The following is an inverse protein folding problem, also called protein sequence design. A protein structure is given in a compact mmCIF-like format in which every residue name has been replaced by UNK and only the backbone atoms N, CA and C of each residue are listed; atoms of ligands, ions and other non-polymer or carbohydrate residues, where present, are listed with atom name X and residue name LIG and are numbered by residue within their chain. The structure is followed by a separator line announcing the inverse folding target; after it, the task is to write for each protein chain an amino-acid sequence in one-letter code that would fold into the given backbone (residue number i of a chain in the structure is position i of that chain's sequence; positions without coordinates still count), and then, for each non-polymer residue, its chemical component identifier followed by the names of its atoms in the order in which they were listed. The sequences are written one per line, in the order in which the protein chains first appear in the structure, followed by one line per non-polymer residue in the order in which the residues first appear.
data_IF_079894900676
#
_entry.id   IF_079894900676
#
_cell.length_a   1.000
_cell.length_b   1.000
_cell.length_c   1.000
_cell.angle_alpha   90.00
_cell.angle_beta   90.00
_cell.angle_gamma   90.00
#
_symmetry.space_group_name_H-M   'P 1'
#
loop_
_entity.id
_entity.type
_entity.pdbx_description
1 polymer ?
#
# COMPACT_ATOMS: atom_id res chain seq x y z
N UNK A 1 17.57 10.64 7.52
CA UNK A 1 17.39 9.87 6.30
C UNK A 1 17.27 7.98 6.57
N UNK A 2 18.00 7.69 7.58
CA UNK A 2 17.53 6.13 8.24
C UNK A 2 16.11 6.39 9.48
N UNK A 3 16.02 7.04 10.12
CA UNK A 3 14.80 7.28 10.58
C UNK A 3 13.58 7.17 10.17
N UNK A 4 13.52 7.88 8.52
CA UNK A 4 12.19 7.72 7.99
C UNK A 4 12.12 6.39 7.47
N UNK A 5 13.36 5.65 7.01
CA UNK A 5 13.20 4.43 6.38
C UNK A 5 13.14 3.52 7.82
N UNK A 6 13.40 3.68 8.76
CA UNK A 6 12.57 2.64 9.96
C UNK A 6 10.93 2.94 10.57
N UNK A 7 10.58 4.02 10.04
CA UNK A 7 9.24 4.11 10.08
C UNK A 7 8.51 3.52 9.21
N UNK A 8 8.95 3.30 8.06
CA UNK A 8 8.51 2.48 6.78
C UNK A 8 8.65 1.12 6.91
N UNK A 9 9.73 0.82 7.63
CA UNK A 9 9.74 -0.59 7.77
C UNK A 9 8.83 -1.49 9.12
N UNK A 10 8.67 -0.59 9.98
CA UNK A 10 8.05 -0.34 11.25
C UNK A 10 6.46 -0.71 10.77
N UNK A 11 6.19 -0.81 9.83
CA UNK A 11 4.81 -1.28 8.87
C UNK A 11 4.85 -2.51 8.87
N UNK A 12 4.62 -3.31 9.54
CA UNK A 12 4.63 -4.58 9.55
C UNK A 12 3.39 -5.26 8.33
N UNK A 13 2.15 -4.56 8.34
CA UNK A 13 1.30 -4.77 7.33
C UNK A 13 1.97 -4.70 6.13
N UNK A 14 2.62 -3.43 5.93
CA UNK A 14 2.86 -2.92 4.41
C UNK A 14 4.27 -4.17 4.30
N UNK A 15 5.21 -4.29 5.19
CA UNK A 15 6.77 -5.35 5.01
C UNK A 15 6.29 -6.62 4.40
N UNK A 16 4.87 -6.95 5.84
CA UNK A 16 4.76 -9.10 5.45
C UNK A 16 4.26 -8.66 4.38
N UNK A 17 3.34 -7.96 3.88
CA UNK A 17 2.38 -8.24 2.59
C UNK A 17 3.19 -8.27 0.94
N UNK A 18 4.00 -7.41 1.01
CA UNK A 18 5.70 -7.66 0.47
C UNK A 18 6.52 -8.95 0.19
N UNK A 19 7.06 -9.15 1.40
CA UNK A 19 7.41 -10.15 1.34
C UNK A 19 7.01 -11.70 0.76
N UNK A 20 5.49 -11.95 2.05
CA UNK A 20 4.75 -13.16 1.24
C UNK A 20 4.45 -12.96 -0.27
N UNK A 21 4.13 -11.95 -1.13
CA UNK A 21 3.75 -11.64 -1.94
C UNK A 21 4.69 -12.25 -3.01
N UNK A 22 6.19 -11.41 -2.79
CA UNK A 22 7.47 -11.97 -3.46
C UNK A 22 8.08 -13.43 -3.33
N UNK A 23 7.65 -14.14 -1.99
CA UNK A 23 7.95 -15.46 -1.44
C UNK A 23 7.10 -16.55 -2.33
N UNK A 24 6.05 -15.80 -2.12
CA UNK A 24 4.85 -16.98 -2.53
C UNK A 24 4.89 -17.05 -4.49
N UNK A 25 5.13 -15.80 -4.76
CA UNK A 25 5.63 -16.15 -6.60
C UNK A 25 7.04 -16.28 -7.02
N UNK A 26 7.67 -16.66 -5.79
CA UNK A 26 9.47 -16.82 -6.32
C UNK A 26 9.63 -18.29 -7.33
N UNK A 27 8.81 -19.54 -7.08
CA UNK A 27 9.40 -20.29 -8.17
C UNK A 27 9.15 -19.43 -9.94
N UNK A 28 8.24 -18.96 -9.76
CA UNK A 28 7.89 -18.28 -11.16
C UNK A 28 8.14 -17.01 -11.49
N UNK A 29 8.56 -15.80 -10.77
CA UNK A 29 9.05 -14.12 -10.68
C UNK A 29 10.21 -13.98 -10.42
N UNK A 30 10.70 -15.18 -9.35
CA UNK A 30 11.91 -14.65 -8.95
C UNK A 30 12.97 -15.45 -8.99
N UNK A 31 12.65 -17.22 -9.14
CA UNK A 31 13.86 -18.13 -9.19
C UNK A 31 14.82 -17.60 -10.18
N UNK A 32 16.19 -17.86 -10.03
CA UNK A 32 17.31 -17.56 -11.17
C UNK A 32 16.47 -16.24 -12.62
N UNK A 33 15.96 -15.74 -11.60
CA UNK A 33 15.62 -14.58 -12.26
C UNK A 33 16.06 -13.11 -12.35
N UNK A 34 16.25 -11.50 -13.27
CA UNK A 34 16.78 -11.04 -13.07
C UNK A 34 16.08 -9.99 -12.83
N UNK A 35 16.22 -8.95 -11.47
CA UNK A 35 14.64 -8.28 -10.49
C UNK A 35 15.50 -6.80 -11.20
N UNK A 36 14.43 -5.61 -11.16
CA UNK A 36 15.01 -4.67 -11.01
C UNK A 36 14.12 -4.12 -9.56
N UNK A 37 14.50 -3.36 -8.68
CA UNK A 37 13.82 -2.59 -7.47
C UNK A 37 13.92 -0.98 -7.47
N UNK A 38 12.40 -0.63 -8.26
CA UNK A 38 12.84 0.47 -8.42
C UNK A 38 12.24 1.37 -7.02
N UNK A 39 13.07 2.67 -7.09
CA UNK A 39 13.16 3.19 -5.84
C UNK A 39 13.22 2.57 -4.75
N UNK A 40 14.48 1.64 -4.73
CA UNK A 40 14.47 0.70 -3.39
C UNK A 40 14.80 1.14 -2.09
N UNK A 41 15.19 2.49 -1.83
CA UNK A 41 15.32 2.98 -0.24
C UNK A 41 16.49 2.57 0.32
N UNK A 42 15.84 1.65 0.98
CA UNK A 42 16.88 0.72 2.31
C UNK A 42 17.37 -0.77 1.27
N UNK A 43 16.39 -0.87 0.64
CA UNK A 43 16.84 -2.27 -0.37
C UNK A 43 15.62 -3.46 0.63
N UNK A 44 14.50 -2.98 0.90
CA UNK A 44 14.00 -4.36 1.57
C UNK A 44 13.32 -5.33 0.65
N UNK A 45 12.59 -4.74 -0.37
CA UNK A 45 12.48 -4.92 -1.29
C UNK A 45 13.29 -6.31 -2.25
N UNK A 46 14.58 -5.55 -2.59
CA UNK A 46 15.65 -6.56 -3.21
C UNK A 46 16.37 -7.48 -2.08
N UNK A 47 15.99 -7.56 -0.83
CA UNK A 47 16.29 -8.52 0.02
C UNK A 47 15.23 -9.56 -0.24
N UNK A 48 14.56 -9.24 -0.10
CA UNK A 48 13.85 -10.28 -0.26
C UNK A 48 12.98 -10.98 -1.60
N UNK A 49 13.49 -10.33 -3.15
CA UNK A 49 13.96 -11.28 -4.07
C UNK A 49 15.00 -11.64 -4.05
N UNK A 50 15.91 -11.68 -3.73
CA UNK A 50 17.63 -12.31 -3.14
C UNK A 50 17.06 -13.18 -2.85
N UNK A 51 16.08 -13.11 -1.65
CA UNK A 51 15.57 -14.81 -0.57
C UNK A 51 14.88 -15.01 -1.44
N UNK A 52 14.08 -14.87 -2.18
CA UNK A 52 12.94 -15.47 -3.92
C UNK A 52 14.01 -16.68 -4.53
N UNK A 53 15.35 -16.16 -4.51
CA UNK A 53 16.05 -17.10 -5.17
C UNK A 53 16.25 -16.03 -6.40
N UNK A 54 16.29 -14.66 -6.72
CA UNK A 54 16.77 -14.16 -7.89
C UNK A 54 18.53 -14.28 -8.00
N UNK A 55 18.20 -14.48 -9.58
CA UNK A 55 20.18 -14.50 -9.67
C UNK A 55 20.89 -13.24 -9.61
N UNK A 56 19.96 -12.10 -9.94
CA UNK A 56 20.49 -11.18 -9.85
C UNK A 56 19.59 -9.68 -9.66
N UNK A 57 19.91 -8.78 -8.65
CA UNK A 57 18.93 -7.87 -8.24
C UNK A 57 19.34 -6.43 -8.52
N UNK A 58 19.28 -5.61 -9.63
CA UNK A 58 19.36 -3.91 -9.51
C UNK A 58 18.47 -3.31 -8.55
N UNK A 59 19.23 -2.84 -8.04
CA UNK A 59 18.81 -1.75 -6.49
C UNK A 59 18.55 0.02 -6.81
N UNK A 60 17.77 0.38 -7.57
CA UNK A 60 17.55 1.34 -8.43
C UNK A 60 17.51 2.57 -7.15
N UNK A 61 17.70 3.61 -6.92
CA UNK A 61 17.83 4.61 -5.74
C UNK A 61 18.27 6.09 -6.08
N UNK A 62 17.61 6.72 -6.15
CA UNK A 62 18.06 8.21 -6.63
C UNK A 62 18.70 9.03 -5.52
N UNK A 63 18.06 8.41 -4.34
CA UNK A 63 18.83 9.31 -3.30
C UNK A 63 19.75 8.74 -2.08
N UNK A 64 20.70 9.86 -1.56
CA UNK A 64 22.08 9.04 -1.00
C UNK A 64 21.51 8.01 -0.02
N UNK A 65 20.28 7.33 0.28
CA UNK A 65 20.09 5.97 0.77
C UNK A 65 20.89 4.75 -0.11
N UNK A 66 21.09 4.95 -1.56
CA UNK A 66 21.91 3.74 -2.00
C UNK A 66 23.22 3.85 -1.11
N UNK A 67 23.97 4.20 -0.50
CA UNK A 67 25.06 4.63 -0.16
C UNK A 67 24.88 3.50 1.48
N UNK A 68 24.24 3.59 1.92
CA UNK A 68 23.42 3.06 3.52
C UNK A 68 22.95 1.40 3.19
N UNK A 69 22.38 1.34 1.92
CA UNK A 69 22.46 0.44 0.92
C UNK A 69 23.69 -0.55 0.64
N UNK A 70 24.88 0.05 -0.05
CA UNK A 70 25.72 -0.12 -0.12
C UNK A 70 26.73 -0.81 1.00
N UNK A 71 26.23 -0.35 2.15
CA UNK A 71 26.90 -0.51 3.44
C UNK A 71 26.60 -2.18 4.07
N UNK A 72 25.10 -2.35 3.60
CA UNK A 72 24.43 -4.11 3.45
C UNK A 72 25.51 -5.00 2.93
N UNK A 73 25.72 -4.73 2.00
CA UNK A 73 26.09 -5.56 0.19
C UNK A 73 27.23 -5.34 0.49
N UNK A 74 28.45 -4.31 1.56
CA UNK A 74 29.64 -4.30 1.62
C UNK A 74 30.15 -5.16 2.75
N UNK A 75 29.18 -5.48 4.07
CA UNK A 75 28.97 -6.21 5.29
C UNK A 75 28.87 -7.66 4.32
N UNK A 76 27.83 -7.89 3.24
CA UNK A 76 28.03 -9.60 2.82
C UNK A 76 29.42 -9.56 1.92
N UNK A 77 30.34 -9.29 1.96
CA UNK A 77 31.86 -9.34 1.18
C UNK A 77 32.92 -10.35 2.20
N UNK A 78 33.32 -11.43 1.39
CA UNK A 78 34.28 -12.37 3.05
C UNK A 78 35.58 -12.02 3.25
N UNK A 79 35.51 -10.28 2.77
CA UNK A 79 37.05 -9.82 2.92
C UNK A 79 36.46 -8.35 2.85
N UNK A 80 36.52 -8.02 4.43
CA UNK A 80 35.98 -6.23 4.55
C UNK A 80 37.11 -5.76 4.70
N UNK A 81 37.41 -4.23 4.55
CA UNK A 81 38.88 -3.49 5.05
C UNK A 81 38.96 -3.19 6.73
N UNK A 82 40.20 -3.56 7.49
CA UNK A 82 40.66 -3.27 8.53
C UNK A 82 40.07 -2.25 9.15
N UNK A 83 40.07 -1.45 8.64
CA UNK A 83 39.94 0.49 8.29
C UNK A 83 38.13 0.39 8.78
N UNK A 84 37.34 -0.47 7.99
CA UNK A 84 35.62 0.05 8.10
C UNK A 84 35.30 -1.16 8.98
N UNK A 85 36.19 -2.55 9.21
CA UNK A 85 35.57 -3.00 11.03
C UNK A 85 36.09 -2.50 12.39
N UNK A 86 37.24 -1.25 12.01
CA UNK A 86 37.48 -0.64 13.17
C UNK A 86 36.82 0.07 13.84
N UNK A 87 35.97 1.34 12.47
CA UNK A 87 35.24 1.78 12.64
C UNK A 87 33.87 1.89 13.37
N UNK A 88 33.53 0.52 12.95
CA UNK A 88 31.89 -0.38 12.83
C UNK A 88 32.17 -0.37 14.37
N UNK A 89 33.40 -1.21 14.58
CA UNK A 89 33.37 -1.62 16.24
C UNK A 89 32.93 -0.55 16.94
N UNK A 90 34.11 0.11 16.74
CA UNK A 90 33.98 1.99 17.57
C UNK A 90 32.50 2.47 17.74
N UNK A 91 31.98 2.38 16.52
CA UNK A 91 30.58 2.88 16.68
C UNK A 91 29.47 1.81 17.46
N UNK A 92 29.51 0.79 17.10
CA UNK A 92 28.67 -0.38 17.93
C UNK A 92 29.35 -0.36 19.61
N UNK A 93 30.42 -0.03 20.14
CA UNK A 93 30.75 0.32 21.19
C UNK A 93 30.41 1.38 21.90
N UNK A 94 30.25 2.51 21.23
CA UNK A 94 29.63 3.93 21.19
C UNK A 94 28.55 3.67 22.09
N UNK A 95 27.91 2.94 20.86
CA UNK A 95 25.89 2.16 21.11
C UNK A 95 25.90 1.48 21.80
N UNK A 96 26.74 0.64 22.66
CA UNK A 96 26.33 0.15 23.88
C UNK A 96 26.10 -1.41 23.39
N UNK A 97 26.63 -1.84 22.01
CA UNK A 97 27.02 -2.62 21.45
C UNK A 97 27.72 -3.57 20.99
N UNK A 98 28.55 -3.66 22.05
CA UNK A 98 29.85 -4.31 21.98
C UNK A 98 29.55 -5.80 22.87
N UNK A 99 30.61 -6.26 22.62
CA UNK A 99 30.55 -7.99 23.44
C UNK A 99 30.10 -7.88 25.02
N UNK A 100 30.66 -6.40 25.40
CA UNK A 100 30.38 -6.64 26.85
C UNK A 100 28.98 -5.65 27.45
N UNK A 101 27.84 -5.98 26.82
CA UNK A 101 26.64 -5.55 27.00
C UNK A 101 26.50 -5.19 28.67
N UNK A 102 26.05 -4.11 28.81
CA UNK A 102 25.26 -3.41 29.94
C UNK A 102 24.21 -4.06 29.94
N UNK A 103 23.86 -5.08 31.25
CA UNK A 103 22.95 -5.20 32.02
C UNK A 103 21.50 -5.79 31.20
N UNK A 104 21.45 -6.98 30.23
CA UNK A 104 20.48 -7.65 30.54
C UNK A 104 19.71 -7.37 28.90
N UNK A 105 19.92 -6.51 28.03
CA UNK A 105 19.08 -6.02 27.08
C UNK A 105 19.85 -6.96 25.77
N UNK A 106 19.68 -7.34 25.42
CA UNK A 106 20.91 -8.19 23.79
C UNK A 106 20.19 -7.41 22.94
N UNK A 107 20.15 -6.37 22.25
CA UNK A 107 19.92 -6.39 21.11
C UNK A 107 20.60 -6.34 19.96
N UNK A 108 20.80 -8.17 19.08
CA UNK A 108 21.64 -8.29 18.35
C UNK A 108 23.38 -8.00 18.20
N UNK A 109 24.00 -9.23 18.80
CA UNK A 109 25.33 -9.41 18.93
C UNK A 109 25.31 -9.34 17.62
N UNK A 110 26.11 -7.84 17.04
CA UNK A 110 26.90 -8.17 15.30
C UNK A 110 28.31 -8.05 15.66
N UNK A 111 28.76 -8.84 15.00
CA UNK A 111 30.22 -9.39 14.98
C UNK A 111 30.53 -8.60 13.78
N UNK A 112 31.79 -7.28 13.37
CA UNK A 112 31.90 -6.53 12.16
C UNK A 112 32.81 -7.25 11.59
N UNK A 113 33.89 -8.45 12.44
CA UNK A 113 34.80 -9.21 11.80
C UNK A 113 34.46 -10.33 10.86
N UNK A 114 32.84 -10.61 10.91
CA UNK A 114 32.71 -11.91 10.19
C UNK A 114 31.16 -11.47 9.16
N UNK A 115 31.44 -11.78 7.67
CA UNK A 115 30.55 -12.08 6.84
C UNK A 115 29.25 -11.60 7.43
N UNK A 116 28.63 -10.86 6.97
CA UNK A 116 27.06 -10.67 7.09
C UNK A 116 26.06 -10.90 6.25
N UNK A 117 25.41 -11.86 6.18
CA UNK A 117 24.35 -11.71 4.65
C UNK A 117 25.38 -12.11 3.60
N UNK A 118 26.20 -13.74 3.91
CA UNK A 118 26.92 -13.39 2.59
C UNK A 118 26.65 -14.24 1.63
N UNK A 119 24.69 -14.67 1.61
CA UNK A 119 23.48 -15.20 0.18
C UNK A 119 23.25 -14.00 -0.53
N UNK A 120 23.33 -13.05 0.15
CA UNK A 120 23.80 -11.36 -0.94
C UNK A 120 24.89 -11.28 -1.98
N UNK A 121 25.95 -11.90 -1.57
CA UNK A 121 27.09 -11.99 -2.17
C UNK A 121 26.71 -12.53 -3.90
N UNK A 122 26.98 -11.25 -4.83
CA UNK A 122 27.25 -11.05 -6.33
C UNK A 122 25.72 -10.81 -6.45
N UNK A 123 24.49 -11.05 -5.79
CA UNK A 123 23.50 -10.99 -6.50
C UNK A 123 22.75 -9.03 -6.38
N UNK A 124 23.09 -8.64 -5.32
CA UNK A 124 22.55 -7.59 -5.35
C UNK A 124 23.26 -6.50 -5.86
N UNK A 125 22.78 -5.61 -6.72
CA UNK A 125 23.86 -4.06 -7.14
C UNK A 125 22.87 -3.09 -6.73
N UNK A 126 23.48 -2.72 -5.62
CA UNK A 126 22.83 -0.88 -5.65
C UNK A 126 23.29 0.11 -6.65
N UNK A 127 22.45 1.19 -7.35
CA UNK A 127 22.44 1.71 -8.14
C UNK A 127 22.18 3.22 -7.59
N UNK A 128 22.76 3.61 -7.90
CA UNK A 128 22.76 5.92 -7.56
C UNK A 128 22.40 5.95 -8.81
N UNK A 129 21.00 6.15 -9.13
CA UNK A 129 20.36 6.70 -10.43
C UNK A 129 18.78 7.06 -10.13
N UNK A 130 18.63 8.04 -11.17
CA UNK A 130 16.70 8.15 -11.11
C UNK A 130 16.45 6.70 -12.51
N UNK A 131 15.59 6.48 -11.83
CA UNK A 131 15.46 5.44 -13.21
C UNK A 131 15.18 5.35 -14.77
N UNK A 132 14.96 7.15 -14.65
CA UNK A 132 14.61 7.48 -15.84
C UNK A 132 15.91 8.06 -16.73
N UNK A 133 17.28 7.86 -15.80
CA UNK A 133 18.35 8.22 -16.21
C UNK A 133 19.30 6.50 -16.67
N UNK A 134 18.72 6.08 -15.76
CA UNK A 134 19.70 4.41 -15.71
C UNK A 134 19.95 4.48 -17.25
N UNK A 135 21.00 3.27 -17.27
CA UNK A 135 21.60 2.85 -18.68
C UNK A 135 22.18 1.58 -18.57
N UNK A 136 22.54 0.47 -19.98
CA UNK A 136 22.82 -0.71 -20.03
C UNK A 136 24.29 -0.88 -18.80
N UNK A 137 24.71 0.09 -18.89
CA UNK A 137 26.48 0.17 -17.88
C UNK A 137 26.35 -0.39 -16.72
N UNK A 138 24.91 0.16 -15.99
CA UNK A 138 24.40 0.59 -14.43
C UNK A 138 23.92 -0.77 -14.40
N UNK A 139 23.10 -1.65 -15.43
CA UNK A 139 22.71 -3.06 -15.10
C UNK A 139 23.72 -4.22 -15.57
N UNK A 140 24.98 -3.81 -15.89
CA UNK A 140 26.37 -4.45 -16.04
C UNK A 140 25.68 -5.48 -17.28
N UNK A 141 25.11 -4.77 -18.34
CA UNK A 141 25.21 -4.93 -19.63
C UNK A 141 23.63 -5.18 -20.19
N UNK A 142 23.38 -5.77 -19.15
CA UNK A 142 21.55 -6.13 -19.10
C UNK A 142 20.84 -5.18 -19.79
N UNK A 143 20.17 -5.31 -21.06
CA UNK A 143 18.91 -4.47 -21.31
C UNK A 143 17.95 -4.77 -21.04
N UNK A 144 17.46 -6.03 -20.40
CA UNK A 144 16.25 -6.17 -19.80
C UNK A 144 15.84 -6.90 -18.35
N UNK A 145 14.85 -6.94 -18.00
CA UNK A 145 14.88 -7.62 -16.83
C UNK A 145 13.88 -8.65 -16.76
N UNK A 146 13.96 -9.63 -16.32
CA UNK A 146 12.20 -10.53 -15.99
C UNK A 146 11.24 -9.76 -14.64
N UNK A 147 11.69 -9.31 -13.96
CA UNK A 147 10.37 -8.85 -13.05
C UNK A 147 10.95 -7.57 -12.24
N UNK A 148 10.03 -6.54 -12.38
CA UNK A 148 10.29 -4.93 -11.53
C UNK A 148 9.20 -4.88 -10.41
N UNK A 149 10.15 -4.83 -9.29
CA UNK A 149 9.30 -4.69 -7.68
C UNK A 149 9.78 -3.25 -7.86
N UNK A 150 8.44 -2.31 -6.84
CA UNK A 150 8.63 -1.07 -6.37
C UNK A 150 7.30 -1.40 -5.41
N UNK A 151 7.99 0.07 -4.62
CA UNK A 151 6.41 0.33 -3.54
C UNK A 151 6.67 2.39 -3.88
N UNK A 152 5.94 2.59 -4.87
CA UNK A 152 5.62 3.70 -5.58
C UNK A 152 4.49 4.49 -4.96
N UNK A 153 4.10 4.13 -4.21
CA UNK A 153 2.54 4.32 -3.88
C UNK A 153 2.34 5.52 -2.37
N UNK A 154 1.77 6.30 -2.93
CA UNK A 154 1.24 7.01 -1.83
C UNK A 154 -0.36 7.15 -1.33
N UNK A 155 -0.63 7.96 -0.73
CA UNK A 155 -1.97 8.45 -0.08
C UNK A 155 -2.77 8.66 -1.31
N UNK A 156 -3.89 7.65 -1.41
CA UNK A 156 -5.18 7.24 -2.17
C UNK A 156 -4.15 6.56 -3.40
N UNK A 157 -3.18 5.45 -3.43
CA UNK A 157 -2.25 5.10 -4.47
C UNK A 157 -1.39 5.99 -5.15
N UNK A 158 -2.05 7.34 -5.37
CA UNK A 158 -1.56 7.64 -6.45
C UNK A 158 -0.79 9.04 -6.23
N UNK A 159 -0.55 9.42 -5.24
CA UNK A 159 0.05 10.39 -4.86
C UNK A 159 1.45 10.74 -4.88
N UNK A 160 1.67 11.85 -5.15
CA UNK A 160 3.71 11.51 -5.02
C UNK A 160 4.11 11.47 -6.30
N UNK A 161 3.03 10.54 -7.83
CA UNK A 161 3.13 10.17 -8.87
C UNK A 161 4.37 9.47 -9.30
N UNK A 162 4.95 9.16 -8.01
CA UNK A 162 5.76 7.97 -8.24
C UNK A 162 5.66 7.15 -9.28
N UNK A 163 4.32 6.54 -9.34
CA UNK A 163 3.94 5.36 -10.26
C UNK A 163 4.50 5.61 -11.62
N UNK A 164 4.49 7.07 -12.48
CA UNK A 164 5.40 7.31 -13.64
C UNK A 164 6.70 6.87 -13.60
N UNK A 165 7.77 6.77 -12.87
CA UNK A 165 8.79 6.14 -12.36
C UNK A 165 8.56 4.73 -12.44
N UNK A 166 7.62 4.49 -11.93
CA UNK A 166 7.87 2.90 -11.91
C UNK A 166 7.44 2.08 -13.16
N UNK A 167 6.21 2.99 -14.02
CA UNK A 167 5.90 2.56 -15.45
C UNK A 167 6.84 2.71 -16.19
N UNK A 168 8.15 4.14 -15.89
CA UNK A 168 9.17 3.94 -16.86
C UNK A 168 10.03 2.74 -16.84
N UNK A 169 10.22 2.32 -15.94
CA UNK A 169 11.10 1.00 -15.45
C UNK A 169 10.68 -0.15 -16.36
N UNK A 170 9.30 -0.11 -16.33
CA UNK A 170 8.16 -1.19 -17.04
C UNK A 170 8.22 -0.76 -18.38
N UNK A 171 8.04 0.03 -18.93
CA UNK A 171 8.12 -0.12 -20.60
C UNK A 171 9.43 0.17 -21.34
N UNK A 172 10.74 0.23 -20.28
CA UNK A 172 12.28 0.12 -20.72
C UNK A 172 12.49 -1.15 -20.75
N UNK A 173 12.57 -1.64 -19.54
CA UNK A 173 13.34 -2.73 -19.26
C UNK A 173 12.59 -3.97 -18.99
N UNK A 174 11.40 -4.09 -19.01
CA UNK A 174 10.72 -5.09 -18.81
C UNK A 174 10.74 -5.91 -20.09
N UNK A 175 11.26 -7.16 -19.64
CA UNK A 175 11.18 -8.28 -20.62
C UNK A 175 9.70 -8.76 -21.10
N UNK A 176 9.78 -9.25 -22.82
CA UNK A 176 8.21 -9.57 -22.81
C UNK A 176 8.28 -10.58 -22.11
N UNK A 177 6.60 -11.04 -21.19
CA UNK A 177 5.95 -11.95 -20.60
C UNK A 177 6.84 -11.93 -19.20
N UNK A 178 7.59 -10.56 -18.71
CA UNK A 178 8.05 -10.46 -17.39
C UNK A 178 6.75 -10.31 -16.57
N UNK A 179 7.17 -10.04 -15.20
CA UNK A 179 6.47 -9.10 -14.20
C UNK A 179 6.09 -8.05 -13.21
N UNK A 180 5.45 -7.41 -12.73
CA UNK A 180 5.48 -6.29 -12.16
C UNK A 180 4.91 -6.11 -10.64
N UNK A 181 5.19 -5.83 -10.02
CA UNK A 181 4.74 -6.27 -8.41
C UNK A 181 4.93 -4.66 -7.41
N UNK A 182 3.85 -3.88 -7.33
CA UNK A 182 2.70 -4.92 -7.70
C UNK A 182 2.00 -4.68 -9.05
N UNK A 183 0.43 -5.36 -9.47
CA UNK A 183 0.61 -6.11 -10.32
C UNK A 183 -0.55 -4.84 -10.65
N UNK A 184 -1.53 -4.40 -10.07
CA UNK A 184 -2.58 -3.79 -10.13
C UNK A 184 -2.67 -3.13 -8.53
N UNK A 185 -3.30 -1.77 -8.49
CA UNK A 185 -3.94 -1.49 -7.68
C UNK A 185 -5.10 -0.59 -7.67
N UNK A 186 -6.01 -0.71 -6.83
CA UNK A 186 -7.86 -0.50 -6.47
C UNK A 186 -7.71 0.73 -5.24
N UNK A 187 -8.22 1.92 -6.13
CA UNK A 187 -8.95 3.08 -5.32
C UNK A 187 -10.08 2.76 -5.26
N UNK A 188 -10.25 2.78 -4.00
CA UNK A 188 -11.81 2.45 -3.43
C UNK A 188 -12.86 3.56 -2.77
N UNK A 189 -13.61 3.80 -3.01
CA UNK A 189 -13.99 4.91 -3.00
C UNK A 189 -15.61 4.93 -2.32
N UNK A 190 -15.95 5.32 -0.80
CA UNK A 190 -17.38 5.10 -0.38
C UNK A 190 -17.72 6.34 0.37
N UNK A 191 -19.23 6.54 0.14
CA UNK A 191 -19.69 7.92 1.16
C UNK A 191 -19.82 7.66 2.71
N UNK A 192 -19.12 8.59 3.31
CA UNK A 192 -18.70 8.65 4.90
C UNK A 192 -20.35 9.98 5.31
N UNK A 193 -20.06 9.23 6.78
CA UNK A 193 -20.97 10.28 7.97
C UNK A 193 -20.01 10.81 8.91
N UNK A 194 -19.31 12.11 9.19
CA UNK A 194 -18.53 12.34 10.17
C UNK A 194 -18.94 13.95 10.73
N UNK A 195 -19.87 14.05 11.38
CA UNK A 195 -20.38 15.55 11.71
C UNK A 195 -19.36 15.86 11.89
N UNK A 196 -18.73 15.23 13.15
CA UNK A 196 -17.34 15.85 13.84
C UNK A 196 -16.42 17.05 12.94
N UNK A 197 -15.60 16.06 12.08
CA UNK A 197 -14.74 16.51 11.34
C UNK A 197 -15.15 17.51 10.65
N UNK A 198 -16.25 17.44 9.93
CA UNK A 198 -16.69 18.78 9.11
C UNK A 198 -16.77 19.53 10.09
N UNK A 199 -17.67 20.23 11.28
CA UNK A 199 -17.73 20.53 11.87
C UNK A 199 -16.46 21.79 11.92
N UNK A 200 -15.46 20.18 12.42
CA UNK A 200 -14.35 20.94 13.13
C UNK A 200 -13.46 22.25 11.71
N UNK A 201 -13.50 21.10 10.38
CA UNK A 201 -12.98 22.18 9.29
C UNK A 201 -13.82 23.20 9.57
N UNK A 202 -14.98 23.02 9.16
CA UNK A 202 -15.69 24.54 9.35
C UNK A 202 -15.52 25.34 10.02
N UNK A 203 -15.39 25.06 11.12
CA UNK A 203 -14.85 26.01 12.42
C UNK A 203 -13.47 26.33 12.02
N UNK A 204 -12.54 25.85 11.41
CA UNK A 204 -11.14 26.93 11.12
C UNK A 204 -11.54 27.11 10.16
N UNK A 205 -12.24 27.40 9.38
CA UNK A 205 -12.49 28.49 8.31
C UNK A 205 -13.54 29.77 9.28
N UNK A 206 -14.11 29.49 9.97
CA UNK A 206 -15.09 30.60 11.09
C UNK A 206 -14.68 31.13 11.30
N UNK A 207 -13.33 31.27 12.39
CA UNK A 207 -12.57 31.76 12.74
C UNK A 207 -12.10 32.92 12.36
N UNK A 208 -11.92 32.84 10.43
CA UNK A 208 -11.57 34.11 10.00
C UNK A 208 -12.51 35.49 9.81
N UNK A 209 -13.79 34.99 10.29
CA UNK A 209 -15.09 35.95 10.77
C UNK A 209 -14.98 36.79 11.41
N UNK A 210 -13.87 36.83 11.88
CA UNK A 210 -13.56 38.25 13.03
C UNK A 210 -13.47 39.65 12.42
N UNK A 211 -14.19 40.29 12.70
CA UNK A 211 -14.12 41.61 11.94
C UNK A 211 -13.25 42.72 13.14
N UNK A 212 -13.07 42.10 13.96
CA UNK A 212 -11.94 42.90 14.56
C UNK A 212 -10.54 42.73 15.76
N UNK A 213 -10.07 41.60 14.83
CA UNK A 213 -8.59 41.43 14.74
C UNK A 213 -7.51 41.94 14.84
N UNK A 214 -7.07 42.76 15.69
CA UNK A 214 -6.31 43.76 16.62
C UNK A 214 -6.57 45.49 15.99
N UNK A 215 -8.06 45.61 15.92
CA UNK A 215 -8.84 46.63 14.83
C UNK A 215 -8.87 46.86 13.74
N UNK A 216 -8.42 44.91 12.93
CA UNK A 216 -8.38 44.67 11.56
C UNK A 216 -9.99 43.32 11.02
N UNK A 217 -10.51 44.46 10.84
CA UNK A 217 -11.61 43.19 9.90
C UNK A 217 -11.09 41.95 8.97
N UNK A 218 -10.64 40.60 9.35
CA UNK A 218 -10.08 39.98 8.66
C UNK A 218 -11.29 38.47 8.11
N UNK A 219 -12.47 39.39 8.26
CA UNK A 219 -13.73 38.63 7.45
C UNK A 219 -13.61 38.51 6.12
N UNK A 220 -13.33 38.78 5.21
CA UNK A 220 -13.10 38.66 3.43
C UNK A 220 -12.01 37.91 3.65
N UNK A 221 -11.28 37.33 4.19
CA UNK A 221 -10.70 36.24 4.22
C UNK A 221 -11.67 34.79 4.57
N UNK A 222 -12.60 35.29 5.23
CA UNK A 222 -13.37 33.72 5.64
C UNK A 222 -13.83 32.77 4.42
N UNK A 223 -14.59 33.18 3.05
CA UNK A 223 -14.60 32.49 2.36
C UNK A 223 -13.54 31.85 1.33
N UNK A 224 -12.31 32.45 1.58
CA UNK A 224 -11.06 31.65 1.07
C UNK A 224 -10.36 30.50 1.89
N UNK A 225 -10.42 30.70 3.12
CA UNK A 225 -10.39 29.46 4.00
C UNK A 225 -11.24 28.73 4.53
N UNK A 226 -12.60 28.71 3.89
CA UNK A 226 -13.45 27.74 4.05
C UNK A 226 -13.45 26.92 2.58
N UNK A 227 -12.79 27.72 1.03
CA UNK A 227 -12.70 26.64 0.34
C UNK A 227 -11.69 25.70 0.36
N UNK A 228 -10.41 26.59 0.78
CA UNK A 228 -8.81 26.38 1.17
C UNK A 228 -9.18 24.56 2.04
N UNK A 229 -9.81 24.89 3.12
CA UNK A 229 -10.25 23.81 4.19
C UNK A 229 -11.09 22.50 3.51
N UNK A 230 -12.04 22.74 2.73
CA UNK A 230 -12.60 22.01 2.08
C UNK A 230 -12.32 21.48 0.86
N UNK A 231 -11.27 22.11 0.02
CA UNK A 231 -10.27 21.38 -0.71
C UNK A 231 -9.25 20.75 -0.51
N UNK A 232 -8.77 20.76 0.95
CA UNK A 232 -7.84 19.87 1.99
C UNK A 232 -8.06 18.44 1.96
N UNK A 233 -7.71 17.35 1.44
CA UNK A 233 -8.23 16.07 2.03
C UNK A 233 -7.81 15.83 3.43
N UNK A 234 -8.68 15.07 4.28
CA UNK A 234 -8.51 14.66 5.44
C UNK A 234 -7.43 13.46 5.81
N UNK A 235 -6.16 12.95 5.92
CA UNK A 235 -5.56 11.81 6.16
C UNK A 235 -5.58 11.58 7.42
N UNK A 236 -6.27 10.11 7.81
CA UNK A 236 -6.23 9.99 8.92
C UNK A 236 -6.94 8.33 9.05
N UNK A 237 -6.64 7.48 10.03
CA UNK A 237 -7.87 6.19 10.66
C UNK A 237 -9.18 6.48 10.56
N UNK A 238 -10.04 5.80 10.31
CA UNK A 238 -11.26 6.36 10.58
C UNK A 238 -12.19 4.71 10.97
N UNK A 239 -13.51 5.20 12.15
CA UNK A 239 -13.74 3.75 12.51
C UNK A 239 -14.37 3.56 11.02
N UNK A 240 -14.56 1.92 10.38
CA UNK A 240 -15.60 1.51 9.20
C UNK A 240 -17.03 2.19 9.27
N UNK A 241 -17.74 1.91 10.70
CA UNK A 241 -19.25 2.21 11.19
C UNK A 241 -19.40 3.98 10.62
N UNK A 242 -18.20 4.97 10.11
CA UNK A 242 -18.70 5.52 9.50
C UNK A 242 -18.95 5.70 7.71
N UNK A 243 -18.89 4.77 7.86
CA UNK A 243 -19.26 4.23 5.79
C UNK A 243 -20.33 3.96 5.72
N UNK A 244 -21.66 5.12 4.87
CA UNK A 244 -22.91 4.45 4.65
C UNK A 244 -22.65 3.43 3.20
N UNK A 245 -21.86 2.69 2.86
CA UNK A 245 -22.00 2.29 1.35
C UNK A 245 -21.02 1.48 1.47
N UNK A 246 -21.09 0.23 0.47
CA UNK A 246 -19.67 -0.19 -0.01
C UNK A 246 -19.18 0.41 -0.44
N UNK A 247 -17.94 0.04 -0.88
CA UNK A 247 -17.07 1.18 -2.08
C UNK A 247 -17.41 1.07 -3.39
N UNK A 248 -17.25 1.89 -4.02
CA UNK A 248 -16.80 2.03 -5.41
C UNK A 248 -15.50 1.39 -6.35
N UNK A 249 -15.08 0.85 -6.67
CA UNK A 249 -13.31 0.47 -7.19
C UNK A 249 -13.10 0.76 -8.42
N UNK A 250 -12.05 1.04 -8.32
CA UNK A 250 -11.47 1.48 -9.79
C UNK A 250 -10.30 0.69 -9.74
N UNK A 251 -9.75 0.19 -10.77
CA UNK A 251 -8.32 -0.71 -10.77
C UNK A 251 -7.51 -0.02 -11.76
N UNK A 252 -6.27 0.11 -11.26
CA UNK A 252 -5.37 0.83 -12.20
C UNK A 252 -4.74 -0.38 -12.20
N UNK A 253 -4.30 -0.85 -13.02
CA UNK A 253 -3.60 -2.05 -13.80
C UNK A 253 -2.05 -1.77 -14.17
N UNK A 254 -0.93 -2.06 -13.54
CA UNK A 254 0.58 -1.27 -13.54
C UNK A 254 1.07 -2.19 -14.49
N UNK A 255 0.48 -3.85 -15.18
CA UNK A 255 0.81 -4.13 -16.07
C UNK A 255 0.71 -3.52 -17.85
N UNK A 256 -0.47 -2.50 -17.49
CA UNK A 256 -0.67 -2.18 -18.89
C UNK A 256 -1.06 -1.09 -19.21
N UNK A 257 -1.64 -0.02 -17.86
CA UNK A 257 -1.81 1.32 -17.83
C UNK A 257 -0.83 2.25 -18.34
N UNK A 258 -0.57 3.15 -19.21
CA UNK A 258 -0.32 4.02 -19.83
C UNK A 258 0.62 5.00 -18.97
N UNK A 259 1.05 5.99 -19.39
CA UNK A 259 1.44 7.14 -18.42
C UNK A 259 0.94 8.36 -18.54
N UNK A 260 0.15 7.79 -19.96
CA UNK A 260 -1.20 9.29 -20.14
C UNK A 260 -2.63 9.43 -19.76
N UNK A 261 -3.24 7.96 -19.52
CA UNK A 261 -4.10 7.40 -19.08
C UNK A 261 -3.84 7.70 -17.68
N UNK A 262 -2.65 7.74 -16.88
CA UNK A 262 -2.76 8.21 -15.55
C UNK A 262 -2.37 9.52 -15.26
N UNK A 263 -2.29 10.20 -15.88
CA UNK A 263 -2.68 11.43 -15.91
C UNK A 263 -3.59 12.22 -15.40
N UNK A 264 -4.50 11.43 -15.93
CA UNK A 264 -6.07 12.09 -16.04
C UNK A 264 -6.98 10.78 -16.18
N UNK A 265 -7.95 10.45 -15.89
CA UNK A 265 -8.85 9.10 -15.37
C UNK A 265 -9.66 9.49 -14.32
N UNK A 266 -10.88 9.05 -14.63
CA UNK A 266 -12.30 9.22 -13.85
C UNK A 266 -12.81 8.00 -13.45
N UNK A 267 -12.67 7.85 -11.75
CA UNK A 267 -13.44 6.85 -10.97
C UNK A 267 -15.50 7.09 -10.99
N UNK A 268 -15.65 6.26 -12.03
CA UNK A 268 -17.01 6.17 -11.79
C UNK A 268 -17.55 5.83 -9.88
N UNK A 269 -18.71 6.08 -10.24
CA UNK A 269 -19.03 6.03 -8.46
C UNK A 269 -20.66 6.21 -8.55
N UNK A 270 -21.12 5.21 -7.44
CA UNK A 270 -22.21 4.55 -7.48
C UNK A 270 -22.65 3.92 -5.85
N UNK A 271 -23.92 4.54 -5.55
CA UNK A 271 -24.04 3.58 -3.99
C UNK A 271 -25.40 3.84 -3.57
N UNK A 272 -25.81 2.66 -3.20
CA UNK A 272 -27.44 2.88 -2.76
C UNK A 272 -27.10 2.76 -1.35
N UNK A 273 -28.40 3.71 -0.72
CA UNK A 273 -28.78 3.87 0.73
C UNK A 273 -29.56 2.90 1.17
N UNK A 274 -29.36 2.04 2.35
CA UNK A 274 -30.07 1.20 2.79
C UNK A 274 -30.34 2.37 4.14
N UNK A 275 -30.24 2.94 4.68
CA UNK A 275 -31.15 3.92 5.88
C UNK A 275 -30.81 5.77 5.26
N UNK A 276 -31.59 6.41 6.05
CA UNK A 276 -31.61 8.04 5.51
C UNK A 276 -29.60 8.30 6.62
N UNK A 277 -29.40 8.96 5.98
CA UNK A 277 -28.23 9.64 6.84
C UNK A 277 -27.72 11.06 5.98
N UNK A 278 -26.58 11.64 6.31
CA UNK A 278 -26.21 12.88 6.16
C UNK A 278 -24.57 12.38 5.62
N UNK A 279 -24.67 12.68 4.36
CA UNK A 279 -23.35 12.59 3.18
C UNK A 279 -22.29 13.50 3.90
N UNK A 280 -21.21 13.28 4.42
CA UNK A 280 -20.35 14.55 4.37
C UNK A 280 -19.31 14.52 3.74
N UNK A 281 -18.98 13.57 2.96
CA UNK A 281 -18.16 13.26 1.96
C UNK A 281 -17.67 11.91 1.60
N UNK A 282 -16.73 11.87 0.82
CA UNK A 282 -16.30 10.36 0.37
C UNK A 282 -14.72 9.94 1.08
N UNK A 283 -15.09 8.86 2.09
CA UNK A 283 -14.01 8.10 2.12
C UNK A 283 -12.77 7.36 1.34
N UNK A 284 -11.49 7.37 1.24
CA UNK A 284 -10.57 6.70 0.11
C UNK A 284 -9.44 5.39 0.80
N UNK A 285 -9.58 4.84 0.53
CA UNK A 285 -8.24 3.76 0.80
C UNK A 285 -8.24 3.06 -0.45
N UNK A 286 -6.88 2.46 -0.62
CA UNK A 286 -6.73 1.87 -1.53
C UNK A 286 -6.01 0.15 -1.46
N UNK A 287 -5.91 -0.74 -2.17
CA UNK A 287 -5.93 -2.41 -2.13
C UNK A 287 -4.30 -2.60 -3.27
N UNK A 288 -3.30 -3.63 -3.30
CA UNK A 288 -2.56 -3.97 -3.67
C UNK A 288 -3.01 -5.66 -4.44
N UNK A 289 -3.52 -5.90 -5.61
CA UNK A 289 -2.74 -6.91 -5.92
C UNK A 289 -1.12 -7.55 -6.44
N UNK A 290 -1.13 -8.72 -6.30
CA UNK A 290 0.59 -9.02 -6.38
C UNK A 290 0.44 -10.65 -7.36
N UNK A 291 -0.09 -10.63 -8.64
CA UNK A 291 -0.29 -11.67 -9.33
C UNK A 291 0.41 -11.33 -10.58
N UNK A 292 1.37 -12.82 -10.98
CA UNK A 292 2.25 -12.77 -12.07
C UNK A 292 1.60 -12.59 -13.01
N UNK A 293 2.15 -12.20 -14.34
CA UNK A 293 1.58 -12.24 -15.99
C UNK A 293 2.74 -12.94 -16.60
N UNK A 294 3.34 -13.74 -16.02
CA UNK A 294 4.14 -14.79 -16.87
C UNK A 294 3.12 -15.44 -17.46
N UNK A 295 2.60 -15.95 -18.56
CA UNK A 295 1.95 -17.12 -19.11
C UNK A 295 1.90 -18.34 -17.93
N UNK A 296 1.53 -19.34 -17.49
CA UNK A 296 1.42 -20.76 -16.92
C UNK A 296 2.16 -21.33 -17.89
N UNK A 297 3.04 -22.29 -17.73
CA UNK A 297 3.86 -23.25 -18.58
C UNK A 297 2.45 -24.36 -18.89
N UNK A 298 1.69 -24.40 -19.77
CA UNK A 298 0.39 -25.51 -20.05
C UNK A 298 1.69 -26.80 -20.78
N UNK A 299 1.28 -27.50 -19.74
CA UNK A 299 1.84 -29.09 -19.70
C UNK A 299 0.42 -29.75 -20.56
N UNK A 300 0.91 -29.36 -21.98
CA UNK A 300 0.02 -30.01 -23.23
C UNK A 300 0.26 -31.93 -22.64
N UNK A 301 -0.56 -32.39 -21.36
CA UNK A 301 -0.58 -34.36 -21.56
C UNK A 301 -2.05 -33.72 -20.11
N UNK A 302 -3.00 -33.64 -20.78
CA UNK A 302 -4.18 -34.60 -20.83
C UNK A 302 -5.77 -33.89 -20.79
N UNK A 303 -6.01 -33.63 -22.19
CA UNK A 303 -7.28 -32.99 -22.62
C UNK A 303 -7.49 -34.34 -23.86
N UNK A 304 -7.81 -35.60 -23.24
CA UNK A 304 -8.31 -36.50 -23.40
C UNK A 304 -10.02 -36.37 -23.58
N UNK A 305 -10.43 -35.86 -24.56
CA UNK A 305 -11.93 -35.35 -24.81
C UNK A 305 -12.81 -37.16 -23.95
N UNK A 306 -13.46 -36.36 -23.26
CA UNK A 306 -14.38 -37.74 -22.36
C UNK A 306 -15.83 -37.24 -23.34
N UNK A 307 -16.68 -37.63 -23.56
CA UNK A 307 -18.18 -37.33 -24.29
C UNK A 307 -18.85 -36.71 -23.13
N UNK A 308 -19.80 -35.72 -23.29
CA UNK A 308 -21.21 -35.61 -22.52
C UNK A 308 -22.14 -36.42 -22.18
N UNK A 309 -22.10 -37.03 -21.19
CA UNK A 309 -23.67 -37.90 -20.53
C UNK A 309 -24.38 -36.73 -19.88
N UNK A 310 -25.41 -36.58 -20.30
CA UNK A 310 -26.57 -35.88 -19.28
C UNK A 310 -26.77 -36.92 -17.68
N UNK A 311 -26.76 -36.17 -17.00
CA UNK A 311 -27.36 -36.80 -16.00
C UNK A 311 -27.41 -35.88 -14.20
N UNK A 312 -28.82 -35.34 -14.35
CA UNK A 312 -29.08 -34.33 -13.22
C UNK A 312 -28.27 -34.83 -11.66
N UNK A 313 -28.21 -34.06 -10.95
CA UNK A 313 -27.59 -34.24 -9.25
C UNK A 313 -27.44 -32.72 -8.53
N UNK A 314 -27.69 -32.18 -8.05
CA UNK A 314 -27.64 -31.44 -7.32
C UNK A 314 -27.15 -31.21 -6.16
N UNK A 315 -25.69 -31.04 -5.77
CA UNK A 315 -25.58 -30.90 -4.62
C UNK A 315 -24.79 -29.69 -3.95
N UNK A 316 -26.40 -29.00 -3.11
CA UNK A 316 -26.02 -27.63 -2.40
C UNK A 316 -25.79 -27.82 -1.07
N UNK A 317 -24.58 -27.49 -1.00
CA UNK A 317 -24.60 -27.58 1.19
C UNK A 317 -25.56 -27.09 2.17
N UNK A 318 -26.16 -27.94 2.60
CA UNK A 318 -26.82 -27.58 3.54
C UNK A 318 -27.08 -26.69 4.87
N UNK A 319 -27.82 -26.07 4.96
CA UNK A 319 -27.38 -24.90 6.29
C UNK A 319 -27.33 -25.20 7.22
N UNK A 320 -27.50 -26.70 7.55
CA UNK A 320 -27.04 -27.25 8.94
C UNK A 320 -25.16 -27.61 8.82
N UNK A 321 -25.21 -27.98 7.80
CA UNK A 321 -23.35 -27.71 7.56
C UNK A 321 -22.76 -26.46 7.61
N UNK A 322 -23.27 -25.49 7.28
CA UNK A 322 -22.51 -24.04 7.42
C UNK A 322 -22.51 -23.82 8.39
N UNK A 323 -23.89 -23.99 9.05
CA UNK A 323 -23.87 -23.31 10.97
C UNK A 323 -23.25 -24.04 11.91
N UNK A 324 -22.77 -25.27 11.62
CA UNK A 324 -21.44 -26.16 12.14
C UNK A 324 -20.48 -25.96 12.16
N UNK A 325 -19.94 -25.14 11.14
CA UNK A 325 -18.47 -24.67 10.58
C UNK A 325 -18.58 -23.51 11.48
N UNK A 326 -19.63 -22.87 11.72
CA UNK A 326 -19.32 -21.04 12.03
C UNK A 326 -18.97 -21.63 13.84
N UNK A 327 -20.08 -22.45 14.59
CA UNK A 327 -20.00 -22.86 15.82
C UNK A 327 -18.67 -23.61 16.36
N UNK A 328 -17.94 -24.50 15.42
CA UNK A 328 -16.77 -24.72 15.70
C UNK A 328 -15.51 -23.82 15.32
N UNK A 329 -15.80 -22.46 14.80
CA UNK A 329 -14.90 -21.56 14.94
C UNK A 329 -14.91 -20.37 16.01
N UNK A 330 -16.31 -20.19 16.34
CA UNK A 330 -16.40 -19.57 17.91
C UNK A 330 -16.10 -20.50 19.34
N UNK A 331 -16.02 -21.43 18.89
CA UNK A 331 -15.23 -22.24 20.23
C UNK A 331 -13.61 -22.22 20.25
N UNK A 332 -12.74 -22.17 18.93
CA UNK A 332 -11.78 -22.20 19.38
C UNK A 332 -11.16 -20.65 19.95
N UNK A 333 -12.19 -19.99 20.29
CA UNK A 333 -11.98 -18.04 20.28
C UNK A 333 -12.18 -18.28 21.79
N UNK A 334 -12.32 -19.19 22.75
CA UNK A 334 -12.89 -19.36 24.08
C UNK A 334 -11.73 -20.04 24.94
N UNK A 335 -10.74 -20.81 24.61
CA UNK A 335 -9.43 -21.49 25.20
C UNK A 335 -8.76 -20.63 25.63
N UNK A 336 -8.57 -19.44 25.71
CA UNK A 336 -6.86 -18.59 25.81
C UNK A 336 -7.31 -18.12 27.03
N UNK A 337 -7.52 -18.39 27.75
CA UNK A 337 -7.27 -17.69 28.97
C UNK A 337 -7.06 -18.43 30.39
N UNK A 338 -5.41 -18.53 30.86
CA UNK A 338 -4.74 -19.01 31.77
C UNK A 338 -3.73 -18.47 32.08
N UNK A 339 -3.90 -18.24 32.88
CA UNK A 339 -2.63 -17.24 33.66
C UNK A 339 -0.97 -18.34 34.11
N UNK A 340 0.27 -17.40 33.94
CA UNK A 340 1.35 -18.01 34.34
C UNK A 340 2.35 -16.93 33.69
N UNK A 341 2.68 -16.93 35.08
CA UNK A 341 4.57 -15.98 35.49
C UNK A 341 5.38 -15.72 34.39
N UNK A 342 6.19 -14.36 35.03
CA UNK A 342 7.31 -13.92 34.16
C UNK A 342 8.58 -15.18 34.28
N UNK A 343 9.10 -14.94 32.99
CA UNK A 343 10.23 -15.37 33.06
C UNK A 343 10.52 -15.71 31.62
N UNK A 344 10.50 -15.04 30.42
CA UNK A 344 10.91 -16.04 29.23
C UNK A 344 12.17 -15.46 28.24
N UNK A 345 13.46 -16.10 27.86
CA UNK A 345 14.19 -15.52 27.15
C UNK A 345 13.85 -15.40 25.80
N UNK A 346 14.79 -14.30 25.36
CA UNK A 346 14.72 -13.39 23.80
C UNK A 346 14.48 -14.93 22.76
N UNK A 347 14.51 -16.45 23.06
CA UNK A 347 14.74 -17.64 21.96
C UNK A 347 13.15 -17.25 21.61
N UNK A 348 12.39 -16.94 22.09
CA UNK A 348 11.02 -16.74 21.95
C UNK A 348 10.93 -15.98 20.90
N UNK A 349 11.01 -14.84 20.83
CA UNK A 349 11.22 -13.60 19.95
C UNK A 349 11.65 -14.10 18.61
N UNK A 350 12.80 -14.76 18.49
CA UNK A 350 13.29 -15.50 17.20
C UNK A 350 12.66 -16.26 16.55
N UNK A 351 11.85 -17.27 17.25
CA UNK A 351 11.32 -18.47 16.79
C UNK A 351 9.25 -17.83 16.54
N UNK A 352 9.37 -16.56 17.34
CA UNK A 352 7.82 -15.97 16.29
C UNK A 352 8.14 -15.30 15.56
N UNK A 353 8.94 -14.94 14.50
CA UNK A 353 9.08 -14.72 13.17
C UNK A 353 8.59 -16.33 12.47
N UNK A 354 7.60 -16.18 11.24
CA UNK A 354 7.42 -17.06 10.74
C UNK A 354 8.23 -17.65 9.68
N UNK A 355 9.12 -18.63 10.27
CA UNK A 355 10.02 -19.43 9.34
C UNK A 355 9.18 -20.46 8.51
N UNK A 356 8.50 -20.04 7.61
CA UNK A 356 7.85 -20.64 6.75
C UNK A 356 8.30 -22.18 6.23
N UNK A 357 7.67 -23.09 6.87
CA UNK A 357 8.13 -23.99 6.23
C UNK A 357 7.76 -24.81 5.20
N UNK A 358 8.72 -24.82 3.68
CA UNK A 358 8.08 -25.20 2.55
C UNK A 358 7.18 -25.88 1.71
N UNK A 359 7.11 -26.78 3.21
CA UNK A 359 5.87 -28.11 2.83
C UNK A 359 4.72 -27.44 2.95
N UNK A 360 4.04 -26.64 3.62
CA UNK A 360 2.60 -25.83 3.75
C UNK A 360 1.94 -25.73 2.28
N UNK A 361 1.45 -26.34 2.28
CA UNK A 361 0.27 -26.16 0.91
C UNK A 361 -0.88 -25.17 1.18
N UNK A 362 -0.82 -24.18 1.81
CA UNK A 362 -1.68 -23.11 2.15
C UNK A 362 -2.72 -22.90 0.88
N UNK A 363 -3.88 -22.45 0.42
CA UNK A 363 -4.76 -22.44 -0.89
C UNK A 363 -4.29 -21.00 -1.54
N UNK A 364 -3.59 -21.09 -2.82
CA UNK A 364 -3.48 -20.18 -3.17
C UNK A 364 -3.56 -18.73 -3.60
N UNK A 365 -4.71 -18.67 -3.28
CA UNK A 365 -5.67 -17.10 -3.14
C UNK A 365 -5.49 -15.86 -2.09
N UNK A 366 -5.45 -16.50 -0.55
CA UNK A 366 -5.42 -15.52 0.40
C UNK A 366 -4.11 -14.55 0.11
N UNK A 367 -2.69 -14.98 -0.38
CA UNK A 367 -1.47 -14.66 -0.26
C UNK A 367 -0.56 -13.47 -1.26
N UNK A 368 -1.79 -13.03 -2.19
CA UNK A 368 -0.83 -11.91 -2.93
C UNK A 368 -2.04 -10.76 -3.05
N UNK A 369 -2.33 -10.48 -1.85
CA UNK A 369 -3.42 -8.99 -1.42
C UNK A 369 -2.87 -8.11 -0.21
N UNK A 370 -2.65 -6.90 -0.60
CA UNK A 370 -2.67 -6.21 0.28
C UNK A 370 -4.00 -5.14 0.47
N UNK A 371 -4.09 -4.62 1.43
CA UNK A 371 -5.62 -3.27 2.10
C UNK A 371 -5.09 -2.64 2.58
N UNK A 372 -5.44 -1.75 2.66
CA UNK A 372 -5.81 -0.16 3.68
C UNK A 372 -6.63 0.17 3.98
N UNK A 373 -7.76 -0.57 3.68
CA UNK A 373 -9.07 -0.46 4.21
C UNK A 373 -9.74 -0.35 5.91
N UNK A 374 -10.42 1.00 5.97
CA UNK A 374 -10.80 1.02 7.70
C UNK A 374 -10.94 0.00 7.88
N UNK A 375 -11.16 -1.25 7.80
CA UNK A 375 -11.79 -2.85 8.17
C UNK A 375 -10.63 -3.85 8.59
N UNK A 376 -9.11 -2.97 7.87
CA UNK A 376 -8.38 -3.73 8.11
C UNK A 376 -6.87 -3.01 9.40
N UNK A 377 -5.91 -3.92 9.60
CA UNK A 377 -4.99 -3.45 10.59
C UNK A 377 -4.39 -1.89 9.64
N UNK A 378 -4.03 -0.48 10.90
CA UNK A 378 -3.54 0.79 10.03
C UNK A 378 -2.62 0.26 9.26
N UNK A 379 -1.90 0.96 8.34
CA UNK A 379 -0.89 1.40 7.93
C UNK A 379 -0.68 2.58 8.37
N UNK A 380 0.77 2.79 7.67
CA UNK A 380 1.68 4.12 7.66
C UNK A 380 0.65 5.07 7.12
N UNK A 381 -0.02 4.32 5.48
CA UNK A 381 -0.73 5.45 4.38
C UNK A 381 -2.10 6.34 4.81
N UNK A 382 -2.61 5.20 6.03
CA UNK A 382 -4.34 5.40 6.86
C UNK A 382 -4.81 5.31 5.31
N UNK A 383 -5.94 6.18 5.81
CA UNK A 383 -7.06 6.36 5.12
C UNK A 383 -7.13 7.92 4.56
N UNK A 384 -8.40 8.51 3.50
CA UNK A 384 -8.30 9.57 3.59
C UNK A 384 -9.75 10.05 3.33
N UNK A 385 -10.20 10.81 4.07
CA UNK A 385 -11.74 11.83 3.54
C UNK A 385 -11.94 13.22 3.05
N UNK A 386 -12.45 13.04 2.02
CA UNK A 386 -13.01 13.94 1.11
C UNK A 386 -13.92 14.57 1.43
N UNK A 387 -14.50 15.87 2.46
CA UNK A 387 -15.00 15.98 2.94
C UNK A 387 -15.78 17.43 1.33
N UNK A 388 -17.22 17.17 1.54
CA UNK A 388 -18.27 17.79 0.63
C UNK A 388 -18.40 19.60 1.46
N UNK A 389 -18.41 20.77 0.73
CA UNK A 389 -18.37 22.16 1.13
C UNK A 389 -20.03 21.76 1.90
N UNK A 390 -20.65 20.93 1.33
CA UNK A 390 -22.25 21.21 1.68
C UNK A 390 -22.85 19.82 1.63
N UNK A 391 -22.67 19.03 2.84
CA UNK A 391 -23.22 17.70 3.10
C UNK A 391 -24.36 17.47 2.08
N UNK A 392 -25.05 16.07 1.93
CA UNK A 392 -25.80 15.75 1.25
C UNK A 392 -27.17 14.64 2.03
N UNK A 393 -27.83 15.07 2.30
CA UNK A 393 -29.14 14.29 3.01
C UNK A 393 -29.60 13.37 2.07
N UNK A 394 -29.38 11.84 2.46
CA UNK A 394 -30.10 10.87 1.62
C UNK A 394 -30.83 10.22 2.63
N UNK A 395 -32.37 9.38 2.08
CA UNK A 395 -33.29 9.01 2.53
C UNK A 395 -32.85 7.51 1.87
N UNK A 396 -33.63 6.68 2.49
CA UNK A 396 -33.44 4.98 2.16
C UNK A 396 -34.46 5.04 0.83
N UNK A 397 -33.06 3.63 0.28
CA UNK A 397 -33.95 3.47 -1.03
C UNK A 397 -33.17 4.70 -2.61
N UNK A 398 -32.72 5.37 -1.83
CA UNK A 398 -32.21 6.31 -2.62
C UNK A 398 -30.68 6.05 -3.44
N UNK A 399 -29.95 6.58 -4.17
CA UNK A 399 -28.98 6.38 -4.99
C UNK A 399 -28.47 7.12 -5.04
N UNK A 400 -27.01 7.73 -4.73
CA UNK A 400 -25.93 8.36 -5.49
C UNK A 400 -24.95 8.02 -6.26
N UNK A 401 -25.34 8.66 -7.68
CA UNK A 401 -24.17 8.16 -9.00
C UNK A 401 -23.45 9.70 -9.27
N UNK A 402 -22.44 9.24 -9.85
CA UNK A 402 -21.73 10.25 -10.24
C UNK A 402 -20.27 9.57 -10.58
N UNK A 403 -19.30 10.59 -10.61
CA UNK A 403 -17.80 10.29 -10.89
C UNK A 403 -16.96 11.19 -9.99
N UNK A 404 -15.83 10.67 -10.02
CA UNK A 404 -14.38 11.92 -9.71
C UNK A 404 -13.64 11.86 -10.26
N UNK A 405 -13.02 12.71 -11.60
CA UNK A 405 -12.59 12.81 -12.46
C UNK A 405 -11.22 13.20 -11.49
N UNK A 406 -9.72 12.73 -11.59
CA UNK A 406 -8.50 12.56 -11.30
C UNK A 406 -7.32 13.15 -12.43
N UNK A 407 -6.91 14.45 -11.96
CA UNK A 407 -6.16 15.15 -13.30
C UNK A 407 -5.18 15.23 -12.53
N UNK A 408 -3.29 15.23 -12.78
CA UNK A 408 -2.46 16.02 -12.50
C UNK A 408 -1.92 17.19 -12.27
N UNK A 409 -1.75 17.56 -11.04
CA UNK A 409 -1.46 19.15 -11.48
C UNK A 409 0.25 19.45 -11.04
N UNK A 410 0.84 20.35 -10.89
CA UNK A 410 2.06 21.15 -11.13
C UNK A 410 2.38 20.59 -9.94
N UNK A 411 1.94 19.91 -8.57
CA UNK A 411 2.56 20.27 -7.28
C UNK A 411 2.81 18.50 -7.25
N UNK A 412 3.48 17.68 -8.38
CA UNK A 412 3.32 16.76 -8.69
C UNK A 412 2.54 15.42 -7.64
N UNK A 413 1.38 16.40 -7.53
CA UNK A 413 -0.01 15.24 -7.52
C UNK A 413 -1.43 15.56 -8.02
N UNK A 414 -2.18 14.94 -7.37
CA UNK A 414 -3.60 15.23 -8.19
C UNK A 414 -4.67 16.58 -7.61
N UNK A 415 -5.63 16.78 -9.09
CA UNK A 415 -6.92 17.39 -8.51
C UNK A 415 -7.64 17.05 -8.81
N UNK A 416 -8.56 16.80 -8.04
CA UNK A 416 -9.77 15.56 -8.20
C UNK A 416 -11.04 16.25 -8.34
N UNK A 417 -11.83 16.08 -9.00
CA UNK A 417 -13.58 17.14 -8.57
C UNK A 417 -14.27 16.03 -9.04
N UNK A 418 -15.04 15.76 -7.66
CA UNK A 418 -16.39 15.23 -7.85
C UNK A 418 -17.71 15.48 -8.23
N UNK A 419 -18.54 14.87 -8.86
CA UNK A 419 -19.37 15.46 -9.15
C UNK A 419 -20.14 13.88 -8.78
N UNK A 420 -21.36 14.47 -7.89
CA UNK A 420 -22.52 13.14 -7.89
C UNK A 420 -23.60 14.20 -7.60
N UNK A 421 -24.52 13.09 -8.08
CA UNK A 421 -26.27 13.26 -8.61
C UNK A 421 -26.66 12.39 -6.99
N UNK A 422 -27.84 12.89 -6.58
CA UNK A 422 -29.06 11.98 -5.64
C UNK A 422 -29.68 11.56 -6.69
N UNK A 423 -29.91 10.03 -7.16
CA UNK A 423 -31.79 9.83 -7.72
C UNK A 423 -32.48 9.03 -7.11
N UNK A 424 -33.57 9.16 -6.75
CA UNK A 424 -34.82 8.62 -5.97
C UNK A 424 -35.04 7.14 -6.40
N UNK A 425 -35.75 5.94 -5.50
CA UNK A 425 -35.61 4.71 -6.13
C UNK A 425 -36.10 4.28 -7.26
N UNK A 426 -37.49 5.20 -7.51
CA UNK A 426 -37.78 5.11 -8.87
C UNK A 426 -37.20 5.70 -10.38
N UNK A 427 -35.61 5.66 -10.00
CA UNK A 427 -34.84 6.13 -10.80
C UNK A 427 -34.51 7.63 -11.18
N UNK A 428 -35.84 8.30 -10.93
CA UNK A 428 -35.74 9.75 -11.37
C UNK A 428 -34.77 10.22 -10.65
N UNK A 429 -34.22 11.46 -11.43
CA UNK A 429 -33.23 12.43 -10.48
C UNK A 429 -33.66 14.15 -11.34
N UNK A 430 -33.86 14.96 -10.04
CA UNK A 430 -34.08 15.79 -10.38
C UNK A 430 -32.59 16.78 -10.27
N UNK A 431 -32.89 17.54 -11.71
CA UNK A 431 -31.04 18.47 -12.05
C UNK A 431 -31.07 19.49 -10.71
N UNK A 432 -31.86 19.39 -10.08
CA UNK A 432 -31.87 20.67 -8.97
C UNK A 432 -29.98 21.00 -8.46
N UNK A 433 -29.99 22.30 -8.02
CA UNK A 433 -28.99 22.71 -6.91
C UNK A 433 -28.95 21.59 -5.51
N UNK A 434 -30.32 20.99 -5.26
CA UNK A 434 -30.13 20.19 -4.03
C UNK A 434 -29.79 19.11 -4.13
N UNK A 435 -30.15 18.06 -5.47
CA UNK A 435 -29.90 17.26 -5.39
C UNK A 435 -28.35 16.80 -6.17
N UNK A 436 -27.17 17.67 -6.43
CA UNK A 436 -26.40 17.40 -7.02
C UNK A 436 -25.18 17.87 -6.30
N UNK A 437 -24.11 17.28 -6.28
CA UNK A 437 -23.15 18.20 -5.57
C UNK A 437 -21.68 18.34 -5.92
N UNK A 438 -20.88 19.33 -6.32
CA UNK A 438 -19.93 19.69 -7.17
C UNK A 438 -18.86 20.17 -5.88
N UNK A 439 -17.58 19.15 -6.14
CA UNK A 439 -16.22 19.40 -4.59
C UNK A 439 -14.97 19.50 -5.58
N UNK A 440 -14.11 19.58 -5.18
CA UNK A 440 -12.68 19.61 -5.53
C UNK A 440 -11.93 19.62 -4.82
N UNK A 441 -11.21 18.75 -4.61
CA UNK A 441 -9.88 18.45 -3.87
C UNK A 441 -8.54 18.38 -4.30
N UNK A 442 -7.78 18.96 -3.64
CA UNK A 442 -6.07 19.14 -3.81
C UNK A 442 -5.47 17.94 -2.97
N UNK A 443 -5.10 16.63 -3.95
CA UNK A 443 -4.55 15.65 -3.15
C UNK A 443 -2.96 16.38 -2.41
N UNK A 444 -2.39 17.09 -3.31
CA UNK A 444 -0.93 17.77 -2.51
C UNK A 444 -1.18 18.56 -1.28
N UNK A 445 -2.90 18.73 -0.55
CA UNK A 445 -2.82 19.55 0.36
C UNK A 445 -3.64 18.93 1.61
N UNK A 446 -2.82 17.68 1.23
CA UNK A 446 -3.46 17.34 2.29
C UNK A 446 -3.22 17.35 4.05
N UNK A 447 -4.26 17.23 4.95
CA UNK A 447 -4.28 17.67 6.82
C UNK A 447 -4.28 15.98 7.22
N UNK A 448 -3.61 16.36 8.42
CA UNK A 448 -3.62 14.82 9.24
C UNK A 448 -4.42 15.00 10.23
N UNK A 449 -5.40 13.95 10.43
CA UNK A 449 -6.14 13.91 11.69
C UNK A 449 -5.48 13.04 12.54
N UNK A 450 -4.62 12.90 13.73
CA UNK A 450 -3.98 12.55 15.00
C UNK A 450 -5.02 11.76 15.68
N UNK A 451 -6.03 11.39 15.17
CA UNK A 451 -7.01 11.42 16.64
C UNK A 451 -6.64 9.55 16.37
#
# INVERSE_FOLDING_TARGET
MLSHQAQMLQDTVRTAAYQRAILNNAPRDFHDKVVMDVGAGNGILSFFSAQAGAKKVYAIEASNMVECLQKVVDAAKPQRSPTEVAQEKEALELMGAGDAGLGGVSFGTTNPSESRNAWLQGRLVPVHSKVEDVTPEHLEGHTQVDTIVSECLGVLLVHERMCESFLNARDRYLAPGGSVFPSAGTICLAPFEDKQLWNDTANKAKWWLNSNFYRVDVSPFAALAFEENFSSPVVGVFPPQCLLSVSSDYVIDFASITKEELKEFTVPVEWTFTNAAIVHGLGGWFDLHFNSQAPTPVSDTDMTMGDANANGGANGMSLEAALATLKTASASASAASGSASNTTSMDAVLTTLPTIDSTATTPATAGNFMTTSPYAEPTHWQQVRFLLPEPLAVNRGQKISGSVHCKVNDQRSYTMTALLRLQNPDGTSSDTPIATRKAVWRLDRQTYSWS
#
